data_IF_563859680246
#
_entry.id   IF_563859680246
#
_cell.length_a   1.000
_cell.length_b   1.000
_cell.length_c   1.000
_cell.angle_alpha   90.00
_cell.angle_beta   90.00
_cell.angle_gamma   90.00
#
_symmetry.space_group_name_H-M   'P 1'
#
loop_
_entity.id
_entity.type
_entity.pdbx_description
1 polymer ?
#
# COMPACT_ATOMS: atom_id res chain seq x y z
N UNK A 1 -61.56 16.50 -14.64
CA UNK A 1 -61.05 17.31 -13.68
C UNK A 1 -59.81 17.35 -14.22
N UNK A 2 -59.26 18.06 -14.86
CA UNK A 2 -58.50 19.73 -15.02
C UNK A 2 -57.94 19.93 -13.42
N UNK A 3 -56.47 20.00 -13.61
CA UNK A 3 -55.41 20.66 -14.34
C UNK A 3 -54.05 20.55 -13.82
N UNK A 4 -53.31 20.26 -15.11
CA UNK A 4 -52.26 21.69 -15.01
C UNK A 4 -51.20 22.13 -14.51
N UNK A 5 -49.63 21.81 -14.17
CA UNK A 5 -48.62 22.72 -13.88
C UNK A 5 -47.24 21.86 -14.77
N UNK A 6 -46.85 22.27 -15.75
CA UNK A 6 -45.34 22.17 -15.67
C UNK A 6 -44.80 23.93 -15.88
N UNK A 7 -43.66 24.24 -15.49
CA UNK A 7 -43.20 24.34 -17.26
C UNK A 7 -41.66 24.20 -16.25
N UNK A 8 -40.81 22.94 -17.28
CA UNK A 8 -39.99 24.21 -18.05
C UNK A 8 -37.99 24.28 -17.71
N UNK A 9 -37.59 24.48 -18.32
CA UNK A 9 -36.61 23.38 -19.32
C UNK A 9 -35.20 23.80 -18.98
N UNK A 10 -34.24 22.68 -19.15
CA UNK A 10 -32.93 23.21 -20.33
C UNK A 10 -32.56 22.53 -21.00
N UNK A 11 -32.21 21.72 -21.81
CA UNK A 11 -31.86 21.03 -23.27
C UNK A 11 -30.16 20.66 -23.12
N UNK A 12 -29.73 19.69 -22.90
CA UNK A 12 -28.07 19.90 -23.92
C UNK A 12 -27.94 18.18 -24.03
N UNK A 13 -28.51 17.99 -25.19
CA UNK A 13 -27.97 16.69 -26.45
C UNK A 13 -26.86 16.87 -26.92
N UNK A 14 -25.41 15.90 -26.27
CA UNK A 14 -25.80 14.93 -27.18
C UNK A 14 -24.72 15.08 -28.32
N UNK A 15 -23.32 14.52 -28.10
CA UNK A 15 -23.09 13.42 -29.63
C UNK A 15 -21.60 13.08 -29.46
N UNK A 16 -21.72 11.78 -29.28
CA UNK A 16 -20.95 10.50 -29.38
C UNK A 16 -20.32 10.86 -31.13
N UNK A 17 -18.89 10.60 -30.75
CA UNK A 17 -18.26 10.10 -32.69
C UNK A 17 -16.92 9.04 -32.17
N UNK A 18 -17.74 7.82 -32.65
CA UNK A 18 -16.65 6.86 -32.93
C UNK A 18 -16.12 7.01 -34.23
N UNK A 19 -14.99 7.22 -34.08
CA UNK A 19 -13.93 7.11 -35.18
C UNK A 19 -12.73 6.22 -34.93
N UNK A 20 -13.54 4.87 -36.08
CA UNK A 20 -12.55 4.06 -36.00
C UNK A 20 -10.80 4.42 -37.33
N UNK A 21 -9.87 4.18 -36.82
CA UNK A 21 -8.83 4.64 -37.63
C UNK A 21 -7.92 3.68 -37.87
N UNK A 22 -7.88 3.06 -39.19
CA UNK A 22 -7.18 1.84 -39.83
C UNK A 22 -5.82 2.00 -39.92
N UNK A 23 -5.30 0.68 -39.40
CA UNK A 23 -3.52 0.75 -39.51
C UNK A 23 -3.54 0.77 -41.35
N UNK A 24 -2.02 1.33 -41.77
CA UNK A 24 -1.53 0.96 -42.68
C UNK A 24 -0.03 0.14 -42.37
N UNK A 25 0.04 -1.04 -43.19
CA UNK A 25 1.44 -1.48 -43.16
C UNK A 25 2.76 -0.96 -43.59
N UNK A 26 3.57 -1.47 -43.65
CA UNK A 26 5.19 -1.87 -43.98
C UNK A 26 5.73 -0.18 -44.26
N UNK A 27 6.70 -0.47 -43.43
CA UNK A 27 8.14 -0.26 -44.24
C UNK A 27 9.22 -0.81 -42.86
N UNK A 28 9.78 -2.06 -43.69
CA UNK A 28 10.70 -2.95 -43.32
C UNK A 28 12.10 -2.38 -44.17
N UNK A 29 13.28 -2.22 -42.98
CA UNK A 29 14.01 -2.30 -42.92
C UNK A 29 14.86 -2.54 -41.48
N UNK A 30 15.47 -3.34 -40.75
CA UNK A 30 16.47 -4.02 -41.48
C UNK A 30 17.81 -4.01 -40.66
N UNK A 31 17.40 -5.00 -39.39
CA UNK A 31 19.33 -5.07 -38.66
C UNK A 31 19.33 -5.73 -37.81
N UNK A 32 19.45 -7.30 -38.18
CA UNK A 32 20.15 -8.16 -37.69
C UNK A 32 21.08 -8.10 -36.03
N UNK A 33 20.28 -8.35 -35.13
CA UNK A 33 21.11 -8.63 -34.01
C UNK A 33 21.10 -10.02 -33.19
N UNK A 34 21.94 -10.89 -33.61
CA UNK A 34 22.78 -11.88 -32.90
C UNK A 34 21.96 -12.14 -31.49
N UNK A 35 21.65 -13.14 -31.17
CA UNK A 35 21.86 -14.08 -29.96
C UNK A 35 23.56 -14.09 -29.84
N UNK A 36 23.87 -13.82 -28.70
CA UNK A 36 25.58 -13.95 -27.72
C UNK A 36 24.64 -14.30 -26.41
N UNK A 37 25.04 -14.87 -25.37
CA UNK A 37 24.92 -15.49 -24.36
C UNK A 37 25.75 -14.30 -23.59
N UNK A 38 24.91 -14.08 -22.61
CA UNK A 38 25.72 -13.08 -21.75
C UNK A 38 26.39 -14.13 -20.70
N UNK A 39 27.39 -14.50 -20.86
CA UNK A 39 28.70 -15.15 -19.69
C UNK A 39 29.10 -14.14 -18.82
N UNK A 40 28.44 -14.47 -17.88
CA UNK A 40 29.21 -13.86 -16.71
C UNK A 40 30.72 -13.77 -16.27
N UNK A 41 31.24 -13.03 -16.36
CA UNK A 41 32.90 -12.60 -16.45
C UNK A 41 33.09 -11.41 -15.47
N UNK A 42 33.29 -11.25 -14.47
CA UNK A 42 33.64 -10.43 -13.60
C UNK A 42 35.08 -9.52 -13.80
N UNK A 43 35.25 -8.42 -13.99
CA UNK A 43 35.99 -7.89 -14.21
C UNK A 43 36.08 -5.93 -13.99
N UNK A 44 36.51 -5.31 -12.74
CA UNK A 44 37.18 -4.09 -12.43
C UNK A 44 37.40 -2.84 -13.36
N UNK A 45 36.40 -2.00 -13.11
CA UNK A 45 36.76 -1.20 -13.37
C UNK A 45 36.36 -0.27 -12.36
N UNK A 46 37.05 0.62 -11.27
CA UNK A 46 38.10 1.59 -11.05
C UNK A 46 37.06 2.24 -10.53
N UNK A 47 36.59 2.45 -9.22
CA UNK A 47 36.46 3.48 -8.75
C UNK A 47 37.34 4.71 -7.50
N UNK A 48 37.35 5.50 -8.35
CA UNK A 48 38.44 6.64 -7.64
C UNK A 48 37.71 7.43 -6.78
N UNK A 49 38.21 7.98 -5.05
CA UNK A 49 38.50 8.81 -4.55
C UNK A 49 36.92 9.31 -3.61
N UNK A 50 37.09 8.60 -2.16
CA UNK A 50 36.41 8.60 -1.40
C UNK A 50 36.59 8.10 0.04
N UNK A 51 37.79 8.07 0.26
CA UNK A 51 38.63 7.99 1.42
C UNK A 51 37.86 8.81 3.16
N UNK A 52 36.68 8.05 3.62
CA UNK A 52 36.62 8.44 4.71
C UNK A 52 37.98 7.54 5.45
N UNK A 53 38.80 8.42 6.63
CA UNK A 53 39.76 8.28 7.32
C UNK A 53 38.90 7.85 8.66
N UNK A 54 38.60 6.58 8.85
CA UNK A 54 38.80 5.83 10.27
C UNK A 54 39.82 6.26 10.94
N UNK A 55 40.07 7.08 11.62
CA UNK A 55 41.39 6.82 12.65
C UNK A 55 41.25 5.33 13.70
N UNK A 56 42.10 4.47 12.98
CA UNK A 56 42.02 3.00 13.45
C UNK A 56 43.55 3.51 14.67
N UNK A 57 43.28 3.17 15.84
CA UNK A 57 44.28 3.24 16.91
C UNK A 57 45.12 1.56 16.71
N UNK A 58 46.50 1.68 15.88
CA UNK A 58 46.90 0.71 15.73
C UNK A 58 47.73 0.07 16.99
N UNK A 59 47.31 -0.42 18.02
CA UNK A 59 48.02 -1.41 18.72
C UNK A 59 48.23 -2.76 19.13
N UNK A 60 49.20 -3.34 18.24
CA UNK A 60 49.41 -4.84 18.27
C UNK A 60 51.04 -5.11 19.46
N UNK A 61 50.57 -5.80 20.46
CA UNK A 61 51.42 -7.09 21.15
C UNK A 61 52.29 -6.47 22.07
N UNK A 62 52.73 -6.67 22.91
CA UNK A 62 52.32 -8.31 24.22
C UNK A 62 53.25 -7.89 25.29
N UNK A 63 52.21 -7.63 26.46
CA UNK A 63 52.38 -9.54 27.44
C UNK A 63 51.56 -8.73 28.67
N UNK A 64 50.33 -9.75 28.95
CA UNK A 64 49.98 -9.69 30.50
C UNK A 64 48.88 -9.12 31.45
N UNK A 65 48.02 -9.10 31.19
CA UNK A 65 47.53 -9.41 32.32
C UNK A 65 46.74 -8.01 33.11
N UNK A 66 45.56 -8.12 33.12
CA UNK A 66 44.65 -6.52 34.18
C UNK A 66 44.02 -5.76 33.48
N UNK A 67 42.65 -5.68 32.44
CA UNK A 67 42.03 -4.71 32.34
C UNK A 67 41.72 -3.86 34.10
N UNK A 68 42.20 -3.10 33.60
CA UNK A 68 42.15 -1.62 34.73
C UNK A 68 41.64 -0.97 33.34
N UNK A 69 40.16 -0.30 32.99
CA UNK A 69 39.36 0.79 32.63
C UNK A 69 40.07 2.07 33.10
N UNK A 70 41.48 2.69 32.39
CA UNK A 70 41.87 3.60 32.56
C UNK A 70 41.16 5.02 31.87
N UNK A 71 40.35 5.69 33.01
CA UNK A 71 39.60 6.62 32.90
C UNK A 71 40.24 7.52 32.20
N UNK A 72 40.23 8.41 31.05
CA UNK A 72 41.15 9.66 30.48
C UNK A 72 41.70 10.82 31.61
N UNK A 73 42.74 10.66 32.14
CA UNK A 73 42.84 11.69 33.09
C UNK A 73 41.87 13.15 32.52
N UNK A 74 41.85 14.10 33.05
CA UNK A 74 40.73 15.01 32.78
C UNK A 74 41.99 16.52 32.20
N UNK A 75 41.96 17.11 31.58
CA UNK A 75 42.55 18.20 31.23
C UNK A 75 42.08 19.80 31.30
N UNK A 76 43.23 20.78 32.03
CA UNK A 76 43.02 21.63 31.72
C UNK A 76 43.80 22.72 30.88
N UNK A 77 43.16 23.56 30.56
CA UNK A 77 44.03 24.93 29.23
C UNK A 77 44.82 25.84 30.31
N UNK A 78 46.42 25.79 29.82
CA UNK A 78 47.25 26.55 30.80
C UNK A 78 47.91 27.11 29.56
N UNK A 79 48.10 29.11 30.66
CA UNK A 79 48.48 29.93 29.05
C UNK A 79 49.70 29.59 30.13
N UNK A 80 50.88 29.52 29.51
CA UNK A 80 52.48 29.65 29.98
C UNK A 80 52.53 31.27 29.07
N UNK A 81 52.97 32.65 30.45
CA UNK A 81 53.68 33.64 30.00
C UNK A 81 54.76 34.02 30.37
N UNK A 82 55.45 34.78 30.19
CA UNK A 82 56.91 34.81 29.94
C UNK A 82 57.58 36.39 29.52
N UNK A 83 57.96 37.16 29.87
CA UNK A 83 58.85 38.56 29.45
C UNK A 83 59.91 38.43 28.93
N UNK A 84 60.65 38.30 27.88
CA UNK A 84 62.20 38.81 27.48
C UNK A 84 61.92 38.93 25.97
N UNK A 85 63.02 39.95 25.99
CA UNK A 85 63.77 40.31 24.69
C UNK A 85 64.20 39.37 23.99
N UNK A 86 64.00 39.21 23.08
CA UNK A 86 64.83 38.04 21.83
C UNK A 86 65.57 38.87 20.40
N UNK A 87 66.64 38.72 20.18
CA UNK A 87 67.38 38.82 18.64
C UNK A 87 66.07 38.46 17.37
N UNK A 88 66.54 39.83 16.66
CA UNK A 88 65.49 39.33 15.31
C UNK A 88 65.86 37.73 14.44
N UNK A 89 65.18 36.99 14.70
CA UNK A 89 64.72 35.67 14.02
C UNK A 89 65.13 34.93 15.44
N UNK A 90 65.16 34.91 16.46
CA UNK A 90 65.19 34.08 17.60
C UNK A 90 62.96 33.95 18.16
N UNK A 91 63.17 32.83 18.37
CA UNK A 91 61.72 32.26 19.15
C UNK A 91 61.84 32.03 20.45
N UNK A 92 61.09 32.05 21.39
CA UNK A 92 60.71 31.19 22.71
C UNK A 92 60.16 29.94 22.84
N UNK A 93 61.11 28.99 22.83
CA UNK A 93 59.72 27.38 23.33
C UNK A 93 60.14 26.95 24.07
N UNK A 94 58.79 26.22 24.44
CA UNK A 94 58.42 25.75 26.30
C UNK A 94 58.68 23.79 25.77
N UNK A 95 59.64 23.51 27.03
CA UNK A 95 60.54 22.26 26.63
C UNK A 95 59.89 21.90 27.88
N UNK A 96 59.29 20.05 27.78
CA UNK A 96 58.55 19.97 29.09
C UNK A 96 58.82 18.19 29.05
N UNK A 97 58.28 17.49 30.33
CA UNK A 97 58.14 16.21 30.30
C UNK A 97 56.80 15.82 29.84
N UNK A 98 55.64 16.72 29.46
CA UNK A 98 54.34 15.93 28.43
C UNK A 98 54.73 16.47 26.97
N UNK A 99 54.48 14.85 26.02
CA UNK A 99 54.10 15.07 24.54
C UNK A 99 53.76 16.21 24.02
N UNK A 100 53.12 17.52 24.24
CA UNK A 100 52.66 18.61 24.41
C UNK A 100 54.11 19.14 23.87
N UNK A 101 54.58 19.33 25.31
CA UNK A 101 55.94 20.06 25.54
C UNK A 101 57.44 19.71 24.83
N UNK A 102 57.24 18.74 23.91
CA UNK A 102 58.05 18.09 23.21
C UNK A 102 58.85 16.63 23.40
N UNK A 103 57.94 16.31 25.17
CA UNK A 103 58.66 15.26 25.94
C UNK A 103 60.67 15.56 25.76
N UNK A 104 61.10 16.51 26.78
CA UNK A 104 62.19 17.77 26.76
C UNK A 104 63.25 17.13 25.34
N UNK A 105 62.51 17.24 24.20
CA UNK A 105 63.05 17.58 22.53
C UNK A 105 62.43 19.00 22.17
N UNK A 106 63.78 19.56 22.33
CA UNK A 106 63.41 21.19 21.98
C UNK A 106 62.75 21.33 20.21
N UNK A 107 63.53 20.44 19.75
CA UNK A 107 63.11 20.24 17.91
C UNK A 107 61.13 20.44 18.08
N UNK A 108 61.31 19.13 18.80
CA UNK A 108 60.05 18.79 19.12
C UNK A 108 58.41 19.95 19.80
N UNK A 109 59.55 20.64 20.77
CA UNK A 109 58.86 21.55 21.35
C UNK A 109 58.04 22.85 20.55
N UNK A 110 56.62 23.46 21.35
CA UNK A 110 56.23 24.58 20.28
C UNK A 110 57.10 25.97 20.80
N UNK A 111 56.56 26.73 19.91
CA UNK A 111 56.90 27.73 19.89
C UNK A 111 56.11 28.55 20.79
N UNK A 112 56.46 29.56 21.48
CA UNK A 112 55.37 30.88 21.99
C UNK A 112 55.68 32.25 21.12
N UNK A 113 54.24 32.43 21.09
CA UNK A 113 53.75 33.42 20.57
C UNK A 113 54.25 34.87 21.07
N UNK A 114 55.03 35.60 20.29
CA UNK A 114 55.22 36.95 21.11
C UNK A 114 53.95 38.10 20.80
N UNK A 115 53.93 38.71 21.78
CA UNK A 115 52.51 39.65 21.78
C UNK A 115 53.58 40.96 22.56
N UNK A 116 52.74 42.06 22.42
CA UNK A 116 53.37 43.58 22.54
C UNK A 116 54.07 43.78 24.32
N UNK A 117 54.92 44.26 24.26
CA UNK A 117 55.79 44.41 25.38
C UNK A 117 56.86 43.05 25.91
N UNK A 118 56.83 42.56 24.65
CA UNK A 118 58.13 41.27 25.01
C UNK A 118 57.52 40.08 26.20
N UNK A 119 56.35 40.03 25.69
CA UNK A 119 55.79 39.34 25.76
C UNK A 119 55.66 37.98 25.42
N UNK A 120 55.75 36.27 25.67
CA UNK A 120 55.44 35.63 25.25
C UNK A 120 54.81 34.54 25.83
N UNK A 121 53.41 34.11 24.50
CA UNK A 121 52.50 33.00 25.20
C UNK A 121 52.34 31.44 24.73
N UNK A 122 52.25 30.65 25.39
CA UNK A 122 51.72 29.80 24.49
C UNK A 122 50.46 28.93 25.67
N UNK A 123 49.70 28.48 25.31
CA UNK A 123 48.57 27.80 25.55
C UNK A 123 48.32 26.28 25.43
N UNK A 124 48.32 25.51 26.06
CA UNK A 124 48.35 23.88 26.09
C UNK A 124 47.36 23.11 27.37
N UNK A 125 46.76 22.22 26.50
CA UNK A 125 45.80 21.60 27.26
C UNK A 125 47.03 20.27 28.12
N UNK A 126 46.46 20.15 29.26
CA UNK A 126 48.16 19.12 30.21
C UNK A 126 46.86 18.69 30.89
N UNK A 127 46.92 17.24 31.18
CA UNK A 127 46.05 16.51 32.08
C UNK A 127 46.61 16.82 33.47
N UNK A 128 45.33 16.54 34.27
CA UNK A 128 46.12 16.60 35.60
C UNK A 128 47.24 16.02 36.37
N UNK A 129 48.04 16.64 37.14
CA UNK A 129 49.16 16.10 37.53
C UNK A 129 49.93 16.83 37.60
N UNK A 130 51.88 17.07 37.69
CA UNK A 130 52.73 17.83 37.99
C UNK A 130 53.31 17.45 36.62
N UNK A 131 54.05 18.69 36.31
CA UNK A 131 54.78 18.88 34.61
C UNK A 131 56.19 19.60 34.88
N UNK A 132 57.17 19.32 33.98
CA UNK A 132 58.10 19.43 34.25
C UNK A 132 58.06 20.36 33.15
N UNK A 133 58.75 21.83 33.28
CA UNK A 133 59.17 22.56 31.72
C UNK A 133 60.75 23.81 32.08
N UNK A 134 60.96 23.94 31.18
CA UNK A 134 62.04 24.74 30.70
C UNK A 134 61.73 25.60 29.30
N UNK A 135 62.72 26.78 29.84
CA UNK A 135 62.23 27.58 28.27
C UNK A 135 63.81 27.55 27.31
N UNK A 136 63.65 27.34 26.42
CA UNK A 136 64.75 27.73 25.71
C UNK A 136 64.24 29.10 24.51
N UNK A 137 65.85 29.85 23.99
CA UNK A 137 65.53 30.51 22.89
C UNK A 137 66.33 30.10 21.54
N UNK A 138 65.55 29.77 20.81
CA UNK A 138 65.64 29.13 19.75
C UNK A 138 65.87 29.75 18.53
N UNK A 139 66.48 29.53 17.32
CA UNK A 139 66.58 30.10 16.24
C UNK A 139 65.23 30.13 15.50
N UNK A 140 64.39 30.77 14.65
CA UNK A 140 63.12 30.36 14.22
C UNK A 140 63.16 29.57 12.75
N UNK A 141 64.39 29.05 12.10
CA UNK A 141 64.24 28.02 11.43
C UNK A 141 64.34 26.50 11.42
N UNK A 142 64.60 26.25 13.06
CA UNK A 142 64.31 25.33 13.20
C UNK A 142 66.42 24.37 13.20
N UNK A 143 66.92 24.05 14.52
CA UNK A 143 67.79 24.03 14.55
C UNK A 143 68.49 23.92 16.48
N UNK A 144 68.94 22.96 16.76
CA UNK A 144 69.34 22.97 18.66
C UNK A 144 70.19 23.95 19.18
N UNK A 145 70.48 25.17 18.19
CA UNK A 145 71.38 26.11 19.14
C UNK A 145 70.67 26.90 20.34
N UNK A 146 70.31 26.21 21.35
CA UNK A 146 69.43 26.82 22.38
C UNK A 146 69.76 27.61 23.28
N UNK A 147 69.31 28.85 23.51
CA UNK A 147 70.14 29.62 24.43
C UNK A 147 68.84 29.01 25.70
N UNK A 148 69.17 28.22 26.68
CA UNK A 148 68.43 27.71 27.96
C UNK A 148 68.25 28.52 29.00
N UNK A 149 66.75 28.89 29.91
CA UNK A 149 66.81 29.42 31.35
C UNK A 149 67.96 29.05 31.97
N UNK A 150 68.22 29.89 32.44
CA UNK A 150 69.31 29.42 33.51
C UNK A 150 68.76 28.87 35.31
N UNK A 151 68.96 27.93 35.97
CA UNK A 151 68.07 27.95 36.97
C UNK A 151 67.83 26.18 36.97
N UNK A 152 67.45 25.48 37.56
CA UNK A 152 66.36 24.77 37.44
C UNK A 152 65.32 24.23 36.70
N UNK A 153 64.78 23.18 36.77
CA UNK A 153 63.26 22.95 36.28
C UNK A 153 62.65 23.47 36.63
N UNK A 154 61.22 23.99 35.61
CA UNK A 154 60.40 24.45 36.40
C UNK A 154 58.99 23.79 36.40
N UNK A 155 58.58 23.81 37.50
CA UNK A 155 56.83 22.93 37.85
C UNK A 155 56.03 23.01 37.63
N UNK A 156 54.82 23.51 37.03
CA UNK A 156 53.32 23.49 37.05
C UNK A 156 52.60 22.22 37.52
N UNK A 157 51.66 22.50 38.72
CA UNK A 157 51.20 21.62 39.02
C UNK A 157 49.73 22.03 38.34
N UNK A 158 48.85 21.19 37.62
CA UNK A 158 47.45 20.86 37.34
C UNK A 158 46.48 20.12 38.31
N UNK A 159 45.62 21.03 38.71
CA UNK A 159 44.76 20.70 39.83
C UNK A 159 43.72 19.49 39.48
N UNK A 160 43.60 18.57 39.98
CA UNK A 160 42.02 17.65 39.54
C UNK A 160 41.24 18.51 39.02
N UNK A 161 40.29 19.45 40.10
CA UNK A 161 39.31 20.12 40.14
C UNK A 161 39.24 20.79 38.69
N UNK A 162 40.77 22.01 38.87
CA UNK A 162 40.42 22.76 37.45
C UNK A 162 40.31 21.63 36.39
N UNK A 163 40.75 20.52 35.85
CA UNK A 163 41.01 19.85 35.07
C UNK A 163 39.50 19.00 34.78
N UNK A 164 38.98 18.94 35.86
CA UNK A 164 37.89 18.27 36.07
C UNK A 164 36.58 18.88 35.15
N UNK A 165 36.37 20.56 34.94
CA UNK A 165 35.24 21.55 34.87
C UNK A 165 36.04 21.87 33.21
N UNK A 166 37.25 21.64 32.94
CA UNK A 166 37.83 21.92 31.78
C UNK A 166 38.06 23.72 32.55
N UNK A 167 38.71 23.76 33.15
CA UNK A 167 38.98 25.06 33.22
C UNK A 167 40.41 25.76 32.88
N UNK A 168 40.56 27.00 32.60
CA UNK A 168 42.28 27.25 32.33
C UNK A 168 42.60 28.47 33.43
N UNK A 169 43.78 28.30 33.69
CA UNK A 169 44.85 29.47 34.23
C UNK A 169 46.08 29.57 33.30
N UNK A 170 46.91 30.72 34.12
CA UNK A 170 47.74 31.50 33.48
C UNK A 170 48.78 31.18 34.42
N UNK A 171 50.12 31.05 33.89
CA UNK A 171 51.19 30.61 34.93
C UNK A 171 52.07 31.55 34.15
N UNK A 172 52.78 32.65 34.91
CA UNK A 172 53.47 33.92 34.59
C UNK A 172 54.70 33.50 35.33
N UNK A 173 56.11 33.97 35.21
CA UNK A 173 57.06 33.65 35.57
C UNK A 173 58.12 35.10 34.53
N UNK A 174 59.59 35.44 35.38
CA UNK A 174 59.84 35.81 34.98
C UNK A 174 61.23 35.16 34.63
N UNK A 175 61.99 35.33 33.44
CA UNK A 175 63.23 34.75 32.78
C UNK A 175 64.29 34.78 33.63
N UNK A 176 65.24 33.67 34.31
CA UNK A 176 66.25 34.26 34.87
C UNK A 176 66.01 33.41 36.40
N UNK A 177 67.24 33.58 37.34
CA UNK A 177 67.45 34.06 38.77
C UNK A 177 67.30 35.34 39.32
N UNK A 178 66.21 35.70 39.92
CA UNK A 178 65.86 36.51 40.68
C UNK A 178 67.66 37.21 41.17
N UNK A 179 68.57 36.17 41.70
CA UNK A 179 69.70 36.85 42.37
C UNK A 179 70.63 37.83 41.62
N UNK A 180 70.92 37.70 40.17
CA UNK A 180 71.45 38.12 39.27
C UNK A 180 71.61 39.79 39.13
N UNK A 181 70.28 40.56 40.09
CA UNK A 181 69.78 41.97 39.65
C UNK A 181 70.86 42.74 40.48
N UNK A 182 70.92 42.43 41.91
CA UNK A 182 71.56 42.86 43.11
C UNK A 182 73.10 43.34 42.25
N UNK A 183 73.56 42.84 41.40
CA UNK A 183 74.98 43.27 40.99
C UNK A 183 75.06 44.48 40.42
N UNK A 184 74.41 45.22 39.42
CA UNK A 184 73.79 46.27 38.53
C UNK A 184 73.39 47.69 39.39
N UNK A 185 73.27 47.66 40.78
CA UNK A 185 72.90 48.86 41.50
C UNK A 185 74.47 49.51 42.19
N UNK A 186 75.58 48.59 42.09
CA UNK A 186 76.48 48.72 42.94
C UNK A 186 77.68 50.42 41.27
N UNK A 187 77.17 49.90 40.13
CA UNK A 187 77.84 50.61 39.50
C UNK A 187 77.77 52.18 39.70
N UNK A 188 76.46 52.28 39.45
CA UNK A 188 75.94 53.55 39.41
C UNK A 188 76.11 54.58 41.03
N UNK A 189 76.45 53.89 42.02
CA UNK A 189 77.12 54.67 42.96
C UNK A 189 78.44 55.18 42.88
N UNK A 190 79.37 54.46 42.25
CA UNK A 190 80.66 54.80 41.59
C UNK A 190 80.51 56.33 40.88
N UNK A 191 79.84 55.77 39.68
CA UNK A 191 79.72 57.11 38.77
C UNK A 191 79.07 58.59 39.64
N UNK A 192 78.24 58.46 40.49
CA UNK A 192 78.11 59.64 41.96
C UNK A 192 79.38 60.01 42.53
N UNK A 193 79.60 59.55 42.73
CA UNK A 193 81.09 59.88 43.52
C UNK A 193 82.21 60.47 42.53
N UNK A 194 82.16 59.93 41.71
CA UNK A 194 82.84 60.93 40.22
C UNK A 194 82.59 62.22 39.82
N UNK A 195 81.32 62.31 40.15
CA UNK A 195 80.59 63.70 38.91
C UNK A 195 80.97 64.59 40.31
N UNK A 196 80.37 64.20 41.84
CA UNK A 196 81.11 65.53 42.69
C UNK A 196 82.34 66.14 43.19
N UNK A 197 83.21 65.15 42.33
CA UNK A 197 84.66 65.46 42.48
C UNK A 197 85.14 66.15 41.74
N UNK A 198 84.32 66.39 40.52
CA UNK A 198 85.10 67.38 39.33
C UNK A 198 84.58 68.56 39.30
N UNK A 199 83.06 68.86 40.22
CA UNK A 199 82.12 70.32 40.23
C UNK A 199 82.99 70.85 41.74
N UNK A 200 84.04 70.45 42.21
CA UNK A 200 85.07 70.84 42.93
C UNK A 200 86.15 71.80 42.45
N UNK A 201 86.71 71.50 41.68
CA UNK A 201 87.71 71.78 40.72
C UNK A 201 87.49 72.79 40.18
N UNK A 202 86.25 73.50 39.92
CA UNK A 202 86.27 74.60 38.87
C UNK A 202 85.85 76.13 39.73
N UNK A 203 85.76 76.04 40.92
CA UNK A 203 86.12 77.56 41.96
C UNK A 203 87.83 78.27 42.09
N UNK A 204 88.69 78.02 41.40
CA UNK A 204 89.68 78.39 41.51
C UNK A 204 90.52 78.51 39.71
N UNK A 205 90.50 79.79 39.09
CA UNK A 205 90.92 80.28 38.50
C UNK A 205 90.87 81.53 37.63
N UNK A 206 90.57 82.71 37.60
CA UNK A 206 90.38 83.93 37.00
C UNK A 206 90.61 84.50 36.17
N UNK A 207 90.32 84.75 35.14
CA UNK A 207 90.24 85.87 34.02
C UNK A 207 91.40 86.48 33.04
N UNK A 208 91.94 85.65 32.25
CA UNK A 208 93.02 86.21 31.04
C UNK A 208 92.81 86.63 29.98
N UNK A 209 93.04 87.53 28.68
CA UNK A 209 93.03 87.84 27.56
C UNK A 209 92.38 86.82 26.61
N UNK A 210 93.39 85.53 27.10
CA UNK A 210 93.09 84.05 26.23
C UNK A 210 91.26 83.91 26.12
N UNK A 211 90.47 84.22 27.15
CA UNK A 211 89.37 84.04 27.62
C UNK A 211 88.58 84.83 26.42
N UNK A 212 88.94 86.25 25.57
CA UNK A 212 87.92 86.97 24.87
C UNK A 212 88.39 86.04 23.93
N UNK A 213 89.74 85.53 23.19
CA UNK A 213 89.65 84.77 21.91
C UNK A 213 88.84 83.50 22.22
N UNK A 214 89.19 82.94 23.18
CA UNK A 214 88.41 81.16 23.71
C UNK A 214 86.84 81.53 23.70
N UNK A 215 86.30 82.90 24.09
CA UNK A 215 85.03 83.15 24.25
C UNK A 215 84.45 83.78 22.76
N UNK A 216 85.23 83.85 21.95
CA UNK A 216 84.79 83.83 20.44
C UNK A 216 84.76 82.73 19.61
N UNK A 217 85.62 81.73 19.79
CA UNK A 217 85.43 80.21 19.70
C UNK A 217 84.37 79.82 19.96
N UNK A 218 84.55 80.03 21.12
CA UNK A 218 83.14 79.63 21.83
C UNK A 218 81.61 79.93 21.64
N UNK A 219 81.58 81.44 20.88
CA UNK A 219 80.49 81.42 20.42
C UNK A 219 80.15 80.94 18.98
N UNK A 220 81.26 80.96 18.35
CA UNK A 220 81.34 80.44 16.84
C UNK A 220 81.02 78.86 16.71
N UNK A 221 81.48 78.18 17.86
CA UNK A 221 81.18 76.34 18.48
C UNK A 221 79.28 76.70 18.64
N UNK A 222 79.20 77.34 19.44
CA UNK A 222 77.68 77.66 20.09
C UNK A 222 76.63 78.03 18.83
N UNK A 223 77.26 78.56 17.84
CA UNK A 223 76.20 79.15 16.62
C UNK A 223 76.46 77.86 15.83
N UNK A 224 77.46 77.03 15.52
CA UNK A 224 77.10 76.41 14.69
C UNK A 224 76.82 75.25 15.35
N UNK A 225 76.77 74.62 16.75
CA UNK A 225 75.54 73.98 17.20
C UNK A 225 74.35 74.35 17.38
N UNK A 226 73.72 75.58 17.45
CA UNK A 226 72.36 76.09 17.17
C UNK A 226 71.89 75.81 15.68
N UNK A 227 72.89 75.86 14.84
CA UNK A 227 72.04 75.37 13.40
C UNK A 227 72.43 74.12 13.27
N UNK A 228 73.52 73.01 13.87
CA UNK A 228 73.34 71.50 13.48
C UNK A 228 72.03 71.15 14.34
N UNK A 229 71.80 71.76 15.35
CA UNK A 229 70.50 71.55 16.11
C UNK A 229 69.03 71.80 15.40
N UNK A 230 69.22 72.84 15.12
CA UNK A 230 68.02 73.33 14.15
C UNK A 230 67.81 72.59 13.19
N UNK A 231 69.06 72.16 12.08
CA UNK A 231 69.01 71.15 11.33
C UNK A 231 68.38 69.78 11.50
N UNK A 232 68.91 69.36 12.96
CA UNK A 232 68.53 68.35 13.60
C UNK A 232 66.67 68.14 13.77
N UNK A 233 66.63 68.88 14.13
CA UNK A 233 65.36 68.92 14.22
C UNK A 233 64.29 69.55 13.42
N UNK A 234 64.64 69.81 12.40
CA UNK A 234 64.09 69.95 10.92
C UNK A 234 64.44 68.28 10.26
N UNK A 235 65.55 67.48 10.74
CA UNK A 235 65.42 66.27 9.59
C UNK A 235 64.47 65.31 10.62
N UNK A 236 64.64 65.53 12.50
CA UNK A 236 63.92 64.87 13.13
C UNK A 236 62.25 64.84 12.85
N UNK A 237 61.86 66.11 12.36
CA UNK A 237 60.58 66.70 11.88
C UNK A 237 59.99 66.08 10.55
N UNK A 238 60.78 66.06 9.74
CA UNK A 238 60.92 65.13 8.39
C UNK A 238 60.74 63.72 8.51
N UNK A 239 61.66 62.97 9.62
CA UNK A 239 61.07 61.78 10.25
C UNK A 239 60.14 61.61 10.82
N UNK A 240 59.61 62.01 11.49
CA UNK A 240 58.22 62.25 12.30
C UNK A 240 57.26 62.32 10.61
N UNK A 241 57.04 63.41 10.05
CA UNK A 241 55.79 63.08 8.80
C UNK A 241 56.31 61.90 8.06
N UNK A 242 57.36 61.54 7.76
CA UNK A 242 57.17 60.11 7.22
C UNK A 242 56.86 58.69 7.91
N UNK A 243 56.81 58.61 9.23
CA UNK A 243 56.12 58.10 10.19
C UNK A 243 54.99 58.05 10.60
N UNK A 244 54.37 59.50 10.59
CA UNK A 244 53.02 59.69 10.28
C UNK A 244 52.43 58.77 9.26
N UNK A 245 52.97 59.16 7.99
CA UNK A 245 52.22 58.79 6.63
C UNK A 245 52.53 57.17 6.35
N UNK A 246 53.28 56.66 6.79
CA UNK A 246 53.60 55.08 6.76
C UNK A 246 52.84 54.60 7.50
N UNK A 247 52.51 55.12 8.65
CA UNK A 247 51.80 55.05 10.16
C UNK A 247 50.12 54.78 9.35
N UNK A 248 49.52 55.91 8.89
CA UNK A 248 48.21 56.15 8.11
C UNK A 248 48.58 55.00 7.10
N UNK A 249 49.16 54.82 6.04
CA UNK A 249 48.71 53.43 5.05
C UNK A 249 49.34 52.50 6.03
N UNK A 250 49.69 52.29 6.47
CA UNK A 250 49.78 50.66 7.53
C UNK A 250 48.42 50.43 8.20
N UNK A 251 47.49 51.70 8.46
CA UNK A 251 46.47 51.28 8.79
C UNK A 251 45.30 52.08 7.72
N UNK A 252 45.29 52.25 6.71
CA UNK A 252 44.57 51.72 5.59
C UNK A 252 44.51 50.26 5.26
N UNK A 253 45.55 49.59 5.18
CA UNK A 253 46.04 48.16 4.63
C UNK A 253 45.41 47.52 5.55
N UNK A 254 45.57 47.87 6.99
CA UNK A 254 45.30 47.27 7.82
C UNK A 254 43.01 47.05 7.77
N UNK A 255 42.57 48.21 7.63
CA UNK A 255 40.60 48.71 7.40
C UNK A 255 40.48 47.43 5.89
N UNK A 256 41.86 47.65 4.92
CA UNK A 256 41.44 46.88 3.52
C UNK A 256 41.39 45.06 3.78
N UNK A 257 42.28 44.67 5.01
CA UNK A 257 42.62 43.55 5.24
C UNK A 257 41.47 42.77 6.37
N UNK A 258 40.70 43.95 6.82
CA UNK A 258 39.93 43.22 7.68
C UNK A 258 38.28 43.58 7.04
N UNK A 259 38.18 44.60 5.67
CA UNK A 259 37.18 44.50 5.03
C UNK A 259 37.09 42.84 4.17
N UNK A 260 37.95 42.65 3.67
CA UNK A 260 38.60 41.36 2.63
C UNK A 260 38.32 40.26 4.03
N UNK A 261 38.92 40.43 5.10
CA UNK A 261 38.32 39.14 6.27
C UNK A 261 36.47 38.97 6.19
N UNK A 262 36.02 40.37 5.94
CA UNK A 262 34.65 40.12 6.31
C UNK A 262 33.76 39.49 5.45
N UNK A 263 34.24 39.93 3.89
CA UNK A 263 33.98 39.01 2.76
C UNK A 263 34.32 37.94 2.37
N UNK A 264 35.58 37.07 2.80
CA UNK A 264 35.84 36.07 3.02
C UNK A 264 34.72 35.54 4.01
N UNK A 265 34.42 35.63 5.25
CA UNK A 265 33.84 35.09 6.24
C UNK A 265 32.38 34.87 5.62
N UNK A 266 31.84 35.85 4.80
CA UNK A 266 30.63 36.18 4.29
C UNK A 266 30.16 35.07 3.27
N UNK A 267 31.41 34.56 2.38
CA UNK A 267 31.72 33.93 1.15
C UNK A 267 31.07 32.65 1.92
N UNK A 268 32.13 32.27 2.77
CA UNK A 268 32.07 30.79 3.82
C UNK A 268 30.52 30.43 4.16
N UNK A 269 30.25 31.93 4.55
CA UNK A 269 28.49 31.42 4.97
C UNK A 269 27.55 31.17 4.03
N UNK A 270 27.83 31.88 2.66
CA UNK A 270 27.26 31.48 1.42
C UNK A 270 27.38 30.03 0.92
N UNK A 271 28.34 29.72 0.83
CA UNK A 271 29.12 28.58 0.63
C UNK A 271 28.86 27.10 1.59
N UNK A 272 28.57 27.63 3.01
CA UNK A 272 27.93 26.68 3.93
C UNK A 272 26.47 26.62 3.45
N UNK A 273 25.84 27.60 3.35
CA UNK A 273 24.03 27.40 3.15
C UNK A 273 24.03 26.66 1.57
N UNK A 274 24.91 27.07 0.97
CA UNK A 274 24.63 26.43 -0.26
C UNK A 274 25.15 24.96 -0.42
N UNK A 275 26.27 24.53 0.11
CA UNK A 275 26.49 22.89 0.37
C UNK A 275 25.13 22.17 1.62
N UNK A 276 24.16 22.99 2.30
CA UNK A 276 23.55 22.40 2.99
C UNK A 276 22.18 22.18 2.17
N UNK A 277 21.74 23.03 1.34
CA UNK A 277 20.98 23.43 0.74
C UNK A 277 21.04 21.83 -0.63
N UNK A 278 22.10 21.88 -0.95
CA UNK A 278 22.58 20.73 -2.14
C UNK A 278 22.64 19.29 -1.32
N UNK A 279 22.22 19.50 0.26
CA UNK A 279 22.64 18.45 0.75
C UNK A 279 21.43 17.64 1.09
N UNK A 280 20.24 18.41 1.52
CA UNK A 280 18.89 18.52 1.65
C UNK A 280 17.96 18.19 -0.18
N UNK A 281 18.80 18.99 -0.89
CA UNK A 281 18.05 18.20 -2.57
C UNK A 281 18.62 16.99 -2.91
N UNK A 282 19.84 16.30 -2.17
CA UNK A 282 20.49 15.26 -2.54
C UNK A 282 19.71 14.03 -1.22
N UNK A 283 19.00 14.69 -0.57
CA UNK A 283 18.40 13.78 0.16
C UNK A 283 16.79 13.12 -0.26
N UNK A 284 16.12 14.10 -0.69
CA UNK A 284 14.91 14.62 -1.24
C UNK A 284 14.85 13.60 -2.82
N UNK A 285 15.91 13.86 -3.75
CA UNK A 285 16.61 12.28 -5.00
C UNK A 285 16.19 11.78 -4.18
N UNK A 286 17.41 11.07 -3.42
CA UNK A 286 17.18 9.79 -2.97
C UNK A 286 15.88 9.29 -2.32
N UNK A 287 15.21 10.09 -1.79
CA UNK A 287 13.73 9.66 -1.15
C UNK A 287 12.61 9.56 -2.38
N UNK A 288 12.81 10.19 -3.02
CA UNK A 288 11.71 10.24 -4.54
C UNK A 288 12.29 8.88 -5.48
N UNK A 289 13.74 8.38 -5.48
CA UNK A 289 14.55 7.68 -6.04
C UNK A 289 14.06 6.13 -5.48
N UNK A 290 14.05 6.07 -4.04
CA UNK A 290 13.40 5.07 -3.15
C UNK A 290 12.03 5.09 -3.80
N UNK A 291 10.82 6.07 -3.82
CA UNK A 291 9.94 5.77 -3.59
C UNK A 291 9.61 5.17 -5.13
N UNK A 292 10.47 5.55 -6.24
CA UNK A 292 10.23 5.26 -7.69
C UNK A 292 10.55 3.75 -7.56
N UNK A 293 11.28 3.19 -6.82
CA UNK A 293 11.89 1.84 -7.12
C UNK A 293 10.72 1.17 -6.97
N UNK A 294 10.19 1.36 -5.28
CA UNK A 294 9.02 0.80 -4.86
C UNK A 294 7.96 0.64 -5.53
N UNK A 295 7.87 1.88 -5.85
CA UNK A 295 5.93 2.01 -7.42
C UNK A 295 6.81 1.30 -7.80
N UNK A 296 7.70 0.56 -9.16
CA UNK A 296 7.96 0.04 -10.05
C UNK A 296 8.03 -1.24 -10.05
N UNK A 297 8.40 -1.69 -8.41
CA UNK A 297 8.01 -3.22 -8.04
C UNK A 297 6.49 -3.55 -7.51
N UNK A 298 6.01 -2.83 -7.04
CA UNK A 298 4.66 -2.45 -7.35
C UNK A 298 4.06 -2.83 -8.36
N UNK A 299 4.16 -2.38 -9.80
CA UNK A 299 3.67 -2.27 -10.88
C UNK A 299 4.26 -3.29 -11.29
N UNK A 300 5.38 -4.12 -11.15
CA UNK A 300 5.94 -5.62 -11.70
C UNK A 300 4.99 -6.57 -10.57
N UNK A 301 4.56 -5.98 -9.44
CA UNK A 301 3.52 -7.36 -8.98
C UNK A 301 2.41 -7.35 -9.45
N UNK A 302 1.82 -6.29 -9.27
CA UNK A 302 0.23 -5.98 -10.05
C UNK A 302 0.13 -6.48 -11.84
N UNK A 303 1.10 -6.23 -12.40
CA UNK A 303 1.38 -7.12 -13.34
C UNK A 303 1.17 -8.83 -13.69
N UNK A 304 2.14 -9.00 -12.84
CA UNK A 304 1.88 -10.80 -12.58
C UNK A 304 0.58 -10.86 -12.07
N UNK A 305 -0.06 -10.22 -11.11
CA UNK A 305 -1.23 -10.69 -10.83
C UNK A 305 -2.24 -10.74 -12.00
N UNK A 306 -2.18 -9.49 -12.87
CA UNK A 306 -3.35 -9.28 -14.08
C UNK A 306 -2.70 -10.67 -15.58
N UNK A 307 -1.59 -10.79 -15.29
CA UNK A 307 -1.56 -11.98 -16.20
C UNK A 307 -1.76 -13.48 -15.63
N UNK A 308 -1.64 -13.79 -14.27
CA UNK A 308 -2.15 -14.71 -13.93
C UNK A 308 -3.91 -14.87 -14.12
N UNK A 309 -4.44 -13.77 -13.58
CA UNK A 309 -5.78 -13.80 -13.78
C UNK A 309 -6.37 -13.92 -15.21
N UNK A 310 -5.39 -13.22 -16.15
CA UNK A 310 -5.86 -13.38 -17.93
C UNK A 310 -5.65 -14.57 -17.65
N UNK A 311 -4.84 -15.59 -17.97
CA UNK A 311 -5.18 -17.09 -17.57
C UNK A 311 -6.21 -17.89 -16.82
N UNK A 312 -6.14 -17.23 -15.27
CA UNK A 312 -8.16 -17.89 -15.02
C UNK A 312 -8.85 -17.58 -15.58
N UNK A 313 -9.21 -16.29 -16.81
CA UNK A 313 -10.06 -16.18 -17.71
C UNK A 313 -10.38 -17.07 -18.56
N UNK A 314 -9.32 -17.47 -19.34
CA UNK A 314 -8.79 -17.90 -20.54
C UNK A 314 -9.59 -19.63 -20.20
N UNK A 315 -9.21 -20.07 -18.81
CA UNK A 315 -9.08 -21.49 -19.04
C UNK A 315 -10.22 -21.33 -18.61
N UNK A 316 -11.02 -20.28 -17.85
CA UNK A 316 -12.85 -20.49 -17.65
C UNK A 316 -13.48 -20.61 -18.46
N UNK A 317 -13.04 -19.51 -20.07
CA UNK A 317 -13.60 -19.63 -21.03
C UNK A 317 -13.06 -21.12 -22.03
N UNK A 318 -12.31 -21.37 -21.79
CA UNK A 318 -12.11 -23.42 -22.38
C UNK A 318 -12.83 -24.16 -21.44
N UNK A 319 -13.17 -24.06 -20.51
CA UNK A 319 -14.03 -25.06 -19.74
C UNK A 319 -15.55 -24.24 -19.90
N UNK A 320 -15.98 -23.55 -20.34
CA UNK A 320 -17.13 -23.36 -20.55
C UNK A 320 -17.68 -22.89 -22.13
N UNK A 321 -16.32 -23.30 -23.18
CA UNK A 321 -16.56 -23.50 -24.42
C UNK A 321 -16.79 -25.40 -24.51
N UNK A 322 -16.00 -26.13 -23.87
CA UNK A 322 -16.38 -27.35 -23.78
C UNK A 322 -17.35 -27.95 -23.19
N UNK A 323 -18.19 -27.15 -22.16
CA UNK A 323 -19.71 -27.43 -21.77
C UNK A 323 -21.23 -27.23 -22.67
N UNK A 324 -20.83 -26.52 -23.64
CA UNK A 324 -21.64 -25.89 -24.81
C UNK A 324 -22.23 -27.18 -25.21
N UNK A 325 -21.14 -27.60 -26.24
CA UNK A 325 -21.62 -28.90 -26.71
C UNK A 325 -22.60 -30.09 -25.95
N UNK A 326 -22.07 -30.18 -24.46
CA UNK A 326 -22.97 -31.06 -23.62
C UNK A 326 -24.39 -30.42 -23.39
N UNK A 327 -24.39 -29.09 -23.62
CA UNK A 327 -25.68 -28.28 -22.92
C UNK A 327 -26.64 -28.49 -24.50
N UNK A 328 -26.10 -27.89 -25.66
CA UNK A 328 -26.90 -28.42 -26.68
C UNK A 328 -27.34 -29.38 -27.20
N UNK A 329 -26.46 -30.76 -26.75
CA UNK A 329 -26.85 -32.30 -26.91
C UNK A 329 -27.83 -32.28 -25.51
N UNK A 330 -28.44 -31.83 -24.58
CA UNK A 330 -29.02 -31.91 -23.51
C UNK A 330 -30.80 -31.21 -23.98
N UNK A 331 -29.96 -29.72 -24.59
CA UNK A 331 -31.15 -29.21 -25.27
C UNK A 331 -32.27 -30.18 -26.82
N UNK A 332 -31.29 -30.50 -27.09
CA UNK A 332 -31.95 -31.68 -28.56
C UNK A 332 -32.33 -32.85 -27.70
N UNK A 333 -32.16 -33.36 -26.66
CA UNK A 333 -33.05 -34.28 -25.89
C UNK A 333 -34.31 -34.00 -25.44
N UNK A 334 -34.10 -32.67 -24.74
CA UNK A 334 -35.12 -32.22 -24.55
C UNK A 334 -36.54 -31.72 -25.47
N UNK A 335 -36.00 -30.97 -26.35
CA UNK A 335 -37.12 -30.85 -27.70
C UNK A 335 -36.86 -32.27 -28.15
N UNK A 336 -36.46 -33.81 -28.26
CA UNK A 336 -36.61 -34.47 -28.59
C UNK A 336 -37.63 -35.14 -27.73
N UNK A 337 -37.75 -35.25 -26.52
CA UNK A 337 -38.93 -35.65 -25.53
C UNK A 337 -39.63 -34.90 -25.09
N UNK A 338 -40.01 -33.54 -25.55
CA UNK A 338 -41.02 -32.96 -26.08
C UNK A 338 -41.81 -33.39 -27.53
N UNK A 339 -41.45 -33.34 -28.12
CA UNK A 339 -41.71 -33.98 -29.33
C UNK A 339 -42.77 -35.35 -29.08
N UNK A 340 -42.18 -35.97 -28.48
CA UNK A 340 -42.77 -37.80 -28.12
C UNK A 340 -44.12 -37.73 -27.25
N UNK A 341 -43.91 -36.36 -25.83
CA UNK A 341 -44.76 -36.18 -25.56
C UNK A 341 -46.18 -35.88 -26.22
N UNK A 342 -45.73 -34.78 -26.95
CA UNK A 342 -46.93 -34.40 -28.04
C UNK A 342 -47.28 -35.26 -28.93
N UNK A 343 -46.90 -36.35 -29.28
CA UNK A 343 -46.90 -37.75 -30.01
C UNK A 343 -48.33 -38.38 -28.96
N UNK A 344 -47.52 -38.80 -27.97
CA UNK A 344 -48.04 -39.47 -27.08
C UNK A 344 -49.73 -38.91 -26.94
N UNK A 345 -50.13 -37.30 -26.38
CA UNK A 345 -50.94 -36.71 -26.04
C UNK A 345 -52.12 -36.91 -27.39
N UNK A 346 -51.07 -36.54 -28.87
CA UNK A 346 -52.16 -37.16 -29.66
C UNK A 346 -53.05 -38.45 -30.51
N UNK A 347 -51.90 -39.46 -30.07
CA UNK A 347 -52.69 -40.73 -29.78
C UNK A 347 -53.62 -40.55 -28.71
N UNK A 348 -53.47 -40.15 -27.19
CA UNK A 348 -54.49 -40.48 -26.57
C UNK A 348 -56.17 -39.42 -26.53
N UNK A 349 -55.91 -38.35 -27.60
CA UNK A 349 -57.31 -37.85 -28.19
C UNK A 349 -57.54 -38.49 -29.06
N UNK A 350 -56.91 -39.62 -30.22
CA UNK A 350 -57.18 -40.36 -30.79
C UNK A 350 -57.80 -41.47 -30.24
N UNK A 351 -57.12 -42.46 -29.01
CA UNK A 351 -57.72 -43.16 -28.85
C UNK A 351 -59.13 -42.80 -27.89
N UNK A 352 -59.65 -41.32 -27.15
CA UNK A 352 -60.29 -40.94 -26.38
C UNK A 352 -61.86 -40.70 -27.96
N UNK A 353 -61.20 -40.25 -29.06
CA UNK A 353 -62.57 -40.37 -29.92
C UNK A 353 -62.85 -41.55 -30.62
N UNK A 354 -62.17 -42.83 -30.72
CA UNK A 354 -62.46 -43.58 -30.80
C UNK A 354 -63.06 -44.70 -29.92
N UNK A 355 -63.18 -44.27 -28.25
CA UNK A 355 -63.53 -45.12 -27.40
C UNK A 355 -64.84 -44.45 -27.40
N UNK A 356 -64.91 -42.92 -27.97
CA UNK A 356 -66.27 -42.34 -27.57
C UNK A 356 -67.27 -42.65 -28.82
N UNK A 357 -66.69 -43.02 -30.21
CA UNK A 357 -67.52 -43.84 -31.00
C UNK A 357 -67.88 -44.74 -31.23
N UNK A 358 -66.93 -45.91 -30.57
CA UNK A 358 -67.41 -47.49 -29.77
C UNK A 358 -68.68 -47.56 -29.38
N UNK A 359 -68.52 -46.27 -28.26
CA UNK A 359 -69.91 -46.14 -27.43
C UNK A 359 -70.67 -45.91 -27.70
N UNK A 360 -70.95 -45.07 -28.83
CA UNK A 360 -71.85 -44.57 -29.35
C UNK A 360 -72.47 -45.71 -29.86
N UNK A 361 -71.74 -46.36 -30.87
CA UNK A 361 -71.99 -47.32 -31.40
C UNK A 361 -72.85 -48.58 -30.52
N UNK A 362 -72.02 -48.40 -29.59
CA UNK A 362 -72.84 -49.63 -28.34
C UNK A 362 -74.00 -49.27 -27.62
N UNK A 363 -74.35 -47.94 -27.71
CA UNK A 363 -75.98 -47.19 -27.05
C UNK A 363 -76.31 -47.70 -28.36
N UNK A 364 -76.25 -47.67 -29.52
CA UNK A 364 -77.12 -47.50 -30.67
C UNK A 364 -77.57 -49.24 -30.54
N UNK A 365 -76.61 -50.04 -30.62
CA UNK A 365 -76.73 -51.77 -30.38
C UNK A 365 -78.27 -51.95 -29.55
N UNK A 366 -77.45 -51.09 -28.22
CA UNK A 366 -78.04 -51.44 -26.99
C UNK A 366 -79.77 -51.14 -27.19
N UNK A 367 -80.25 -49.69 -27.91
CA UNK A 367 -81.15 -49.52 -28.11
C UNK A 367 -81.79 -50.73 -28.98
N UNK A 368 -81.09 -50.87 -30.18
CA UNK A 368 -81.70 -51.85 -31.01
C UNK A 368 -81.94 -53.06 -30.40
N UNK A 369 -81.40 -53.66 -29.38
CA UNK A 369 -81.71 -54.82 -28.91
C UNK A 369 -83.27 -54.78 -28.04
N UNK A 370 -82.91 -53.66 -27.21
CA UNK A 370 -84.09 -53.18 -26.64
C UNK A 370 -85.53 -53.42 -27.24
N UNK A 371 -85.43 -52.35 -28.42
CA UNK A 371 -86.79 -52.62 -28.86
C UNK A 371 -87.06 -54.03 -29.94
N UNK A 372 -85.77 -54.46 -30.38
CA UNK A 372 -86.31 -56.24 -30.46
C UNK A 372 -86.79 -57.24 -29.56
N UNK A 373 -86.28 -57.10 -28.18
CA UNK A 373 -86.60 -57.15 -27.15
C UNK A 373 -88.40 -57.05 -26.99
N UNK A 374 -88.58 -55.65 -26.86
CA UNK A 374 -90.00 -55.22 -26.89
C UNK A 374 -91.06 -55.98 -28.25
N UNK A 375 -90.37 -56.32 -29.79
CA UNK A 375 -90.95 -56.54 -30.66
C UNK A 375 -91.24 -58.50 -30.45
N UNK A 376 -89.89 -59.64 -29.59
CA UNK A 376 -90.12 -60.15 -29.25
C UNK A 376 -91.76 -60.83 -28.41
N UNK A 377 -91.38 -59.58 -27.28
CA UNK A 377 -92.53 -59.85 -26.40
C UNK A 377 -94.09 -59.08 -26.48
N UNK A 378 -93.97 -58.53 -28.07
CA UNK A 378 -95.06 -57.97 -28.29
C UNK A 378 -95.81 -59.08 -29.43
N UNK A 379 -94.98 -59.96 -29.89
CA UNK A 379 -94.74 -60.93 -30.76
C UNK A 379 -95.27 -62.52 -30.04
N UNK A 380 -95.02 -62.71 -29.18
CA UNK A 380 -95.47 -63.62 -27.92
C UNK A 380 -96.31 -63.44 -27.11
N UNK A 381 -96.60 -62.37 -27.03
CA UNK A 381 -98.04 -62.08 -26.15
C UNK A 381 -99.49 -62.60 -27.00
N UNK A 382 -99.45 -62.46 -28.01
CA UNK A 382 -100.82 -62.87 -29.06
C UNK A 382 -100.21 -64.56 -29.43
N UNK A 383 -99.41 -64.64 -29.18
CA UNK A 383 -99.00 -66.44 -29.42
C UNK A 383 -99.48 -67.16 -28.20
N UNK A 384 -99.48 -66.28 -27.03
CA UNK A 384 -99.44 -66.62 -25.51
C UNK A 384 -101.26 -66.54 -25.63
N UNK A 385 -101.81 -65.57 -25.84
CA UNK A 385 -103.51 -65.49 -25.90
C UNK A 385 -104.04 -66.89 -27.00
N UNK A 386 -103.36 -66.75 -28.06
CA UNK A 386 -103.77 -67.92 -28.94
C UNK A 386 -103.57 -69.40 -28.46
N UNK A 387 -102.51 -69.51 -27.73
CA UNK A 387 -102.00 -70.92 -26.61
C UNK A 387 -103.10 -71.08 -25.88
N UNK A 388 -103.65 -70.26 -24.89
CA UNK A 388 -104.76 -70.00 -24.40
C UNK A 388 -106.31 -70.44 -24.57
N UNK A 389 -106.65 -69.48 -25.87
CA UNK A 389 -107.68 -69.89 -26.56
C UNK A 389 -107.85 -71.44 -27.12
N UNK A 390 -106.30 -71.88 -27.63
CA UNK A 390 -106.61 -73.37 -27.95
C UNK A 390 -106.35 -74.26 -27.02
N UNK A 391 -106.38 -73.76 -25.61
CA UNK A 391 -106.65 -74.50 -24.49
C UNK A 391 -107.78 -74.71 -24.11
N UNK A 392 -108.33 -73.38 -24.07
CA UNK A 392 -109.75 -73.43 -23.62
C UNK A 392 -110.43 -74.13 -24.64
N UNK A 393 -110.63 -73.74 -25.70
CA UNK A 393 -111.09 -74.59 -27.21
C UNK A 393 -111.02 -75.84 -26.58
N UNK A 394 -109.84 -76.25 -26.43
CA UNK A 394 -109.37 -78.34 -26.31
C UNK A 394 -110.67 -78.76 -25.32
N UNK A 395 -110.90 -77.67 -24.40
CA UNK A 395 -111.71 -78.13 -23.33
C UNK A 395 -113.02 -78.01 -23.10
N UNK A 396 -113.47 -76.98 -24.30
CA UNK A 396 -114.73 -76.67 -24.61
C UNK A 396 -114.91 -77.80 -25.22
N UNK A 397 -113.96 -78.82 -26.65
CA UNK A 397 -114.28 -80.01 -27.01
C UNK A 397 -114.23 -81.10 -26.33
N UNK A 398 -113.78 -81.30 -24.90
CA UNK A 398 -113.49 -82.11 -23.98
C UNK A 398 -114.81 -82.48 -23.28
N UNK A 399 -115.24 -80.96 -23.04
CA UNK A 399 -116.70 -81.18 -22.47
C UNK A 399 -117.74 -81.25 -23.29
N UNK A 400 -118.19 -80.91 -24.70
CA UNK A 400 -118.84 -81.21 -25.82
C UNK A 400 -118.69 -82.89 -26.12
N UNK A 401 -117.75 -83.32 -26.11
CA UNK A 401 -117.34 -84.62 -26.53
C UNK A 401 -117.96 -85.73 -25.04
N UNK A 402 -117.58 -85.12 -23.59
CA UNK A 402 -118.33 -85.51 -22.53
C UNK A 402 -120.03 -85.72 -22.59
N UNK A 403 -119.97 -84.51 -23.17
CA UNK A 403 -121.25 -84.48 -24.09
C UNK A 403 -122.38 -85.85 -24.22
N UNK A 404 -121.69 -85.40 -25.56
CA UNK A 404 -122.17 -86.89 -26.66
C UNK A 404 -122.03 -88.03 -26.17
N UNK A 405 -121.06 -88.17 -25.23
CA UNK A 405 -120.77 -89.52 -24.75
C UNK A 405 -122.22 -90.02 -23.74
N UNK A 406 -123.06 -88.90 -22.82
CA UNK A 406 -123.75 -88.44 -22.21
C UNK A 406 -125.11 -88.98 -23.34
N UNK A 407 -125.39 -88.36 -24.17
CA UNK A 407 -126.39 -88.27 -25.25
C UNK A 407 -126.78 -89.46 -25.64
N UNK A 408 -125.13 -90.25 -26.27
CA UNK A 408 -125.09 -91.54 -26.62
C UNK A 408 -125.55 -92.43 -25.69
N UNK A 409 -125.17 -92.47 -24.18
CA UNK A 409 -125.70 -93.17 -23.41
C UNK A 409 -126.96 -93.30 -23.18
N UNK A 410 -127.97 -91.69 -23.02
CA UNK A 410 -129.27 -91.85 -22.92
C UNK A 410 -130.01 -92.25 -24.24
N UNK A 411 -129.37 -92.08 -25.51
CA UNK A 411 -129.65 -93.00 -26.63
C UNK A 411 -129.57 -94.43 -26.60
N UNK A 412 -128.73 -95.28 -26.19
CA UNK A 412 -128.64 -96.48 -25.92
C UNK A 412 -130.19 -96.90 -24.56
N UNK A 413 -129.97 -96.21 -23.59
CA UNK A 413 -130.85 -96.56 -22.74
C UNK A 413 -132.09 -96.04 -23.13
N UNK A 414 -132.58 -95.14 -24.12
CA UNK A 414 -133.72 -95.04 -24.57
C UNK A 414 -133.82 -96.31 -26.05
N UNK A 415 -133.09 -97.17 -26.37
CA UNK A 415 -133.09 -98.25 -27.03
C UNK A 415 -133.22 -99.40 -26.85
N UNK A 416 -132.53 -99.23 -25.26
CA UNK A 416 -132.88 -100.26 -24.79
C UNK A 416 -133.89 -100.98 -24.22
N UNK A 417 -134.75 -99.27 -23.98
CA UNK A 417 -136.05 -99.14 -23.22
C UNK A 417 -137.19 -99.52 -24.47
N UNK A 418 -136.83 -98.96 -25.81
CA UNK A 418 -137.44 -99.67 -27.09
C UNK A 418 -137.44 -101.27 -27.09
N UNK A 419 -136.49 -101.70 -27.07
CA UNK A 419 -135.89 -103.07 -27.14
C UNK A 419 -137.13 -104.08 -25.98
N UNK A 420 -137.39 -103.53 -24.71
CA UNK A 420 -137.98 -103.91 -23.70
C UNK A 420 -139.57 -103.64 -24.12
N UNK A 421 -139.86 -102.96 -24.55
CA UNK A 421 -141.38 -102.46 -24.80
C UNK A 421 -141.74 -103.89 -26.22
N UNK A 422 -140.84 -104.65 -26.86
CA UNK A 422 -141.61 -105.45 -27.50
C UNK A 422 -141.90 -106.96 -27.75
N UNK A 423 -142.02 -107.31 -26.21
CA UNK A 423 -142.16 -108.74 -25.98
C UNK A 423 -143.19 -108.94 -24.63
N UNK A 424 -144.30 -108.80 -25.15
CA UNK A 424 -145.85 -109.66 -24.84
C UNK A 424 -146.88 -108.73 -25.03
N UNK A 425 -147.90 -109.84 -25.47
CA UNK A 425 -149.47 -109.43 -26.09
C UNK A 425 -150.42 -109.69 -24.70
N UNK A 426 -151.33 -108.88 -25.22
CA UNK A 426 -153.23 -108.89 -25.49
C UNK A 426 -153.97 -109.04 -24.13
N UNK A 427 -155.07 -107.93 -24.10
CA UNK A 427 -156.48 -107.91 -23.88
C UNK A 427 -157.03 -107.57 -22.52
N UNK A 428 -157.98 -106.72 -22.25
CA UNK A 428 -158.36 -105.65 -22.48
C UNK A 428 -159.22 -105.34 -20.82
N UNK A 429 -159.79 -103.91 -20.75
CA UNK A 429 -160.86 -103.13 -20.65
C UNK A 429 -160.71 -101.97 -19.28
N UNK A 430 -160.76 -101.00 -19.94
CA UNK A 430 -161.75 -99.72 -19.27
C UNK A 430 -161.10 -99.03 -17.86
N UNK A 431 -161.43 -98.21 -17.31
CA UNK A 431 -161.64 -96.56 -17.94
C UNK A 431 -161.12 -95.53 -16.45
N UNK A 432 -160.58 -94.62 -16.97
CA UNK A 432 -160.69 -93.32 -16.61
C UNK A 432 -159.98 -92.48 -16.41
N UNK A 433 -159.92 -91.08 -17.39
CA UNK A 433 -159.35 -89.94 -17.71
C UNK A 433 -159.00 -88.64 -16.77
N UNK A 434 -158.18 -87.40 -16.32
CA UNK A 434 -157.96 -86.73 -16.87
C UNK A 434 -157.17 -86.05 -17.60
N UNK A 435 -156.55 -85.80 -18.63
CA UNK A 435 -156.50 -84.25 -18.99
C UNK A 435 -155.80 -83.18 -19.10
N UNK A 436 -154.90 -82.10 -19.86
CA UNK A 436 -154.46 -81.42 -19.83
C UNK A 436 -152.58 -81.47 -19.79
N UNK A 437 -151.91 -80.93 -21.05
CA UNK A 437 -151.92 -79.87 -22.07
C UNK A 437 -150.69 -80.05 -22.76
N UNK A 438 -151.43 -79.51 -24.26
CA UNK A 438 -150.63 -79.15 -25.43
C UNK A 438 -150.25 -77.55 -25.60
N UNK A 439 -149.21 -77.48 -26.68
CA UNK A 439 -148.73 -76.14 -26.58
C UNK A 439 -147.30 -75.54 -26.61
N UNK A 440 -146.48 -74.78 -27.18
CA UNK A 440 -146.53 -74.56 -28.56
C UNK A 440 -145.64 -74.13 -29.51
N UNK A 441 -145.80 -74.49 -30.70
CA UNK A 441 -144.62 -74.18 -32.24
C UNK A 441 -144.01 -72.49 -31.60
N UNK A 442 -143.03 -72.43 -32.45
CA UNK A 442 -142.28 -72.06 -33.28
C UNK A 442 -141.93 -70.17 -32.69
N UNK A 443 -140.99 -70.06 -33.49
CA UNK A 443 -139.62 -68.83 -33.57
C UNK A 443 -138.56 -68.50 -32.75
N UNK A 444 -137.50 -68.26 -33.12
CA UNK A 444 -136.85 -66.99 -34.73
C UNK A 444 -135.80 -67.70 -35.17
N UNK A 445 -135.71 -67.57 -36.05
CA UNK A 445 -134.05 -66.85 -36.53
C UNK A 445 -134.18 -65.07 -36.23
N UNK A 446 -132.86 -65.36 -35.57
CA UNK A 446 -132.72 -63.31 -35.40
C UNK A 446 -130.86 -63.16 -34.67
N UNK A 447 -130.27 -63.12 -34.72
CA UNK A 447 -128.93 -62.38 -34.06
C UNK A 447 -127.84 -61.99 -34.87
N UNK A 448 -127.68 -62.19 -36.21
CA UNK A 448 -126.46 -61.07 -37.05
C UNK A 448 -126.48 -59.95 -36.47
N UNK A 449 -124.65 -59.57 -36.19
CA UNK A 449 -124.43 -58.11 -35.74
C UNK A 449 -125.04 -57.21 -35.13
N UNK A 450 -124.18 -56.58 -33.87
CA UNK A 450 -124.19 -55.37 -34.38
C UNK A 450 -122.64 -55.24 -33.17
N UNK A 451 -121.40 -54.63 -33.47
CA UNK A 451 -121.01 -52.83 -33.58
C UNK A 451 -120.11 -53.11 -32.23
N UNK A 452 -118.67 -52.86 -31.97
CA UNK A 452 -118.80 -51.47 -33.11
C UNK A 452 -116.55 -51.51 -33.57
N UNK A 453 -116.65 -51.36 -34.79
CA UNK A 453 -115.38 -51.05 -35.55
C UNK A 453 -114.58 -49.22 -34.25
N UNK A 454 -113.48 -49.51 -33.82
CA UNK A 454 -112.52 -48.43 -33.96
C UNK A 454 -111.07 -48.59 -34.05
N UNK A 455 -110.26 -49.04 -35.27
CA UNK A 455 -109.46 -47.82 -35.77
C UNK A 455 -108.48 -47.28 -34.72
N UNK A 456 -106.93 -47.50 -36.00
CA UNK A 456 -106.12 -46.68 -35.94
C UNK A 456 -105.07 -46.12 -34.59
N UNK A 457 -103.35 -46.96 -34.72
CA UNK A 457 -102.70 -46.01 -35.34
C UNK A 457 -101.92 -46.94 -35.00
#
# INVERSE_FOLDING_TARGET
MLAMSAPSASMGQSSALSSRLAVPKQLAAGMKSRSHGVQRQERRQRNSQGRVVSWQITEVMRHGGGTSTIEPVPTASITFKTRRRLQFGQVLKLVGSHKSMGAWDCDRAPAMTWVEGDYWLLTLDLPAGEHEFKVAAAHSGGGCSADWESGPNRVVQVPYAEAAVRGAFTVVWEWGDPKTLAEEEHDMEELKQLMEALEQGWAAGGGNGQQSAQLQELSGVLEAERIARRAAEAERDDLRRQAEASAAEAAALVRNSTTLRAEFEQMARELGNTHELRAQLQAERDGLSRELSASYEQRTALQKERDALAEQVWRAGEQSASFQPEREALERRLRSAEEQVARLQGECDRLGRELWTANEQRAALQSERDSLKHQMHHSNEPSGQLRQERDALANQLRTAREQLDAAQRDVRRLEEESRNSGRTNHKEVLKSAPASRAHTCRAALSALLTNTNTNTY
#
